data_IF_017652087489
#
_entry.id   IF_017652087489
#
_cell.length_a   1.000
_cell.length_b   1.000
_cell.length_c   1.000
_cell.angle_alpha   90.00
_cell.angle_beta   90.00
_cell.angle_gamma   90.00
#
_symmetry.space_group_name_H-M   'P 1'
#
loop_
_entity.id
_entity.type
_entity.pdbx_description
1 polymer ?
#
# COMPACT_ATOMS: atom_id res chain seq x y z
N UNK A 1 -4.41 -7.12 13.06
CA UNK A 1 -3.35 -7.47 12.07
C UNK A 1 -2.45 -8.47 12.60
N UNK A 2 -2.05 -9.32 11.86
CA UNK A 2 -1.16 -9.96 12.21
C UNK A 2 0.18 -9.44 12.62
N UNK A 3 0.70 -9.85 13.39
CA UNK A 3 2.17 -9.41 14.41
C UNK A 3 3.35 -9.41 13.32
N UNK A 4 3.51 -10.05 12.24
CA UNK A 4 4.47 -10.46 11.14
C UNK A 4 4.49 -9.26 10.65
N UNK A 5 3.01 -9.05 10.24
CA UNK A 5 2.96 -8.53 8.66
C UNK A 5 2.95 -7.05 9.23
N UNK A 6 2.30 -6.54 10.48
CA UNK A 6 2.08 -5.12 11.42
C UNK A 6 3.56 -4.53 11.17
N UNK A 7 4.69 -5.72 12.15
CA UNK A 7 6.01 -5.45 11.97
C UNK A 7 6.92 -4.56 10.60
N UNK A 8 6.44 -5.65 9.41
CA UNK A 8 6.70 -5.38 8.48
C UNK A 8 5.87 -3.67 7.48
N UNK A 9 5.18 -4.17 7.72
CA UNK A 9 4.19 -2.94 7.43
C UNK A 9 4.91 -1.49 8.22
N UNK A 10 5.29 -1.72 9.44
CA UNK A 10 6.23 -0.64 10.17
C UNK A 10 7.10 -0.09 9.38
N UNK A 11 8.12 -0.83 9.41
CA UNK A 11 9.54 -0.71 8.46
C UNK A 11 9.04 -0.17 7.18
N UNK A 12 8.12 -1.01 6.50
CA UNK A 12 8.23 -0.13 5.13
C UNK A 12 7.82 1.29 5.00
N UNK A 13 6.74 1.81 5.61
CA UNK A 13 6.18 3.27 6.18
C UNK A 13 7.86 3.89 6.78
N UNK A 14 8.32 3.57 7.49
CA UNK A 14 9.55 4.21 7.82
C UNK A 14 10.90 4.44 6.91
N UNK A 15 10.71 3.79 5.62
CA UNK A 15 11.80 3.62 4.63
C UNK A 15 11.03 4.55 3.71
N UNK A 16 9.57 4.67 3.57
CA UNK A 16 8.64 5.86 2.87
C UNK A 16 8.94 7.14 3.35
N UNK A 17 8.98 7.21 4.33
CA UNK A 17 9.06 8.77 5.21
C UNK A 17 10.37 9.35 4.69
N UNK A 18 11.54 8.51 5.12
CA UNK A 18 12.88 8.63 4.76
C UNK A 18 13.28 8.82 3.25
N UNK A 19 12.27 8.30 2.21
CA UNK A 19 12.63 8.91 0.91
C UNK A 19 11.80 9.73 0.33
N UNK A 20 10.49 10.18 1.11
CA UNK A 20 9.83 11.48 0.79
C UNK A 20 10.55 12.61 1.44
N UNK A 21 11.22 12.77 2.52
CA UNK A 21 13.02 13.31 3.45
C UNK A 21 13.23 13.69 1.90
N UNK A 22 13.90 12.72 1.77
CA UNK A 22 15.01 12.70 0.48
C UNK A 22 14.35 13.28 -0.61
N UNK A 23 13.26 13.56 -1.31
CA UNK A 23 12.69 13.79 -2.65
C UNK A 23 12.06 15.68 -1.96
N UNK A 24 12.00 16.03 -0.72
CA UNK A 24 11.63 16.97 0.00
C UNK A 24 13.21 18.08 -0.50
N UNK A 25 14.11 17.45 0.08
CA UNK A 25 15.65 18.57 -0.43
C UNK A 25 16.15 18.17 -1.45
N UNK A 26 15.50 17.21 -2.29
CA UNK A 26 16.31 17.44 -3.67
C UNK A 26 15.51 18.67 -4.22
N UNK A 27 13.93 18.52 -4.02
CA UNK A 27 13.46 19.85 -4.44
C UNK A 27 14.09 21.37 -4.04
N UNK A 28 14.10 21.28 -2.38
CA UNK A 28 14.57 22.36 -1.94
C UNK A 28 16.11 22.93 -2.57
N UNK A 29 16.83 22.09 -3.23
CA UNK A 29 18.55 22.21 -3.72
C UNK A 29 18.07 22.43 -5.37
N UNK A 30 16.99 22.41 -5.65
CA UNK A 30 16.82 22.42 -6.98
C UNK A 30 17.72 21.57 -8.05
N UNK A 31 17.32 20.29 -7.76
CA UNK A 31 18.76 18.99 -8.11
C UNK A 31 17.78 18.80 -9.68
N UNK A 32 18.59 18.09 -10.36
CA UNK A 32 17.85 17.44 -11.61
C UNK A 32 16.65 16.78 -11.63
N UNK A 33 15.92 17.21 -12.38
CA UNK A 33 14.36 16.74 -12.58
C UNK A 33 14.10 15.51 -12.82
N UNK A 34 15.01 14.80 -13.18
CA UNK A 34 14.87 13.67 -13.86
C UNK A 34 15.08 12.63 -12.66
N UNK A 35 16.02 12.72 -12.00
CA UNK A 35 16.60 12.02 -10.81
C UNK A 35 15.41 12.64 -9.47
N UNK A 36 14.69 13.57 -9.74
CA UNK A 36 13.76 13.54 -8.46
C UNK A 36 12.73 12.58 -9.22
N UNK A 37 12.04 13.04 -10.61
CA UNK A 37 10.89 11.73 -10.83
C UNK A 37 11.36 10.24 -10.76
N UNK A 38 12.70 10.18 -10.63
CA UNK A 38 13.05 8.73 -10.50
C UNK A 38 13.29 7.54 -9.12
N UNK A 39 13.26 9.09 -8.12
CA UNK A 39 12.74 9.26 -6.11
C UNK A 39 11.33 8.77 -6.53
N UNK A 40 10.81 9.49 -7.06
CA UNK A 40 9.43 9.55 -6.91
C UNK A 40 9.19 8.25 -7.36
N UNK A 41 9.58 8.10 -8.47
CA UNK A 41 8.77 6.39 -8.89
C UNK A 41 9.11 5.16 -8.01
N UNK A 42 10.36 5.75 -7.41
CA UNK A 42 10.96 4.50 -6.12
C UNK A 42 9.90 4.41 -4.94
N UNK A 43 9.46 5.50 -4.46
CA UNK A 43 8.34 5.44 -3.81
C UNK A 43 7.15 5.31 -3.87
N UNK A 44 7.03 5.34 -5.36
CA UNK A 44 4.95 4.58 -5.62
C UNK A 44 5.68 3.26 -5.55
N UNK A 45 6.51 2.65 -5.98
CA UNK A 45 7.00 1.15 -5.43
C UNK A 45 7.14 0.88 -4.22
N UNK A 46 7.73 1.38 -3.34
CA UNK A 46 7.17 1.30 -2.11
C UNK A 46 6.23 1.28 -1.46
N UNK A 47 5.25 2.19 -1.78
CA UNK A 47 4.17 2.26 -1.25
C UNK A 47 3.05 0.90 -1.85
N UNK A 48 3.32 0.66 -3.43
CA UNK A 48 2.80 -0.75 -3.98
C UNK A 48 3.10 -1.88 -2.88
N UNK A 49 4.41 -1.89 -2.51
CA UNK A 49 5.14 -3.08 -1.58
C UNK A 49 4.18 -3.05 0.01
N UNK A 50 4.40 -1.67 0.72
CA UNK A 50 3.22 -1.36 1.13
C UNK A 50 1.79 -1.96 1.75
N UNK A 51 1.10 -2.04 0.06
CA UNK A 51 -0.41 -1.92 -0.04
C UNK A 51 -0.07 -3.38 -0.08
N UNK A 52 0.75 -4.33 -0.72
CA UNK A 52 0.37 -5.82 -0.65
C UNK A 52 0.25 -6.55 0.88
N UNK A 53 1.69 -5.52 1.78
CA UNK A 53 1.22 -5.86 2.88
C UNK A 53 -0.05 -6.14 3.83
N UNK A 54 -0.75 -4.68 4.00
CA UNK A 54 -1.84 -4.47 4.15
C UNK A 54 -3.22 -5.64 3.70
N UNK A 55 -3.07 -5.47 1.96
CA UNK A 55 -4.09 -6.82 1.49
C UNK A 55 -3.86 -8.28 2.36
N UNK A 56 -2.34 -8.41 2.34
CA UNK A 56 -2.22 -9.77 2.54
C UNK A 56 -2.91 -10.03 4.65
N UNK A 57 -2.88 -8.81 4.84
CA UNK A 57 -3.27 -8.69 6.42
C UNK A 57 -4.98 -9.41 5.78
N UNK A 58 -5.38 -7.93 5.38
CA UNK A 58 -6.83 -7.64 5.09
C UNK A 58 -7.50 -9.46 4.97
N UNK A 59 -6.74 -9.92 3.56
CA UNK A 59 -7.68 -11.25 3.23
C UNK A 59 -7.53 -12.27 4.15
N UNK A 60 -6.62 -12.50 4.95
CA UNK A 60 -5.94 -13.37 6.19
C UNK A 60 -7.13 -13.22 7.86
N UNK A 61 -7.24 -11.75 7.69
CA UNK A 61 -7.92 -11.62 8.93
C UNK A 61 -9.79 -11.52 8.74
N UNK A 62 -9.75 -10.84 7.43
CA UNK A 62 -11.42 -9.99 7.53
C UNK A 62 -12.04 -10.68 6.17
N UNK A 63 -11.58 -10.66 5.16
CA UNK A 63 -12.00 -11.55 4.47
C UNK A 63 -12.54 -12.72 4.13
N UNK A 64 -11.65 -13.88 5.06
CA UNK A 64 -11.74 -15.28 5.43
C UNK A 64 -13.07 -15.11 6.27
N UNK A 65 -12.97 -13.97 7.62
CA UNK A 65 -14.24 -14.46 7.99
C UNK A 65 -15.77 -14.04 7.57
N UNK A 66 -15.92 -13.10 6.33
CA UNK A 66 -16.94 -12.54 5.96
C UNK A 66 -17.29 -13.47 5.04
N UNK A 67 -16.23 -14.47 4.13
CA UNK A 67 -16.66 -15.53 3.31
C UNK A 67 -17.36 -16.72 4.81
N UNK A 68 -16.65 -17.01 5.48
CA UNK A 68 -17.31 -17.84 6.04
C UNK A 68 -18.80 -17.35 7.07
N UNK A 69 -19.10 -16.41 7.06
CA UNK A 69 -20.42 -15.56 6.97
C UNK A 69 -21.61 -15.60 6.10
N UNK A 70 -21.29 -15.66 5.08
CA UNK A 70 -21.81 -15.55 3.43
C UNK A 70 -22.61 -14.81 3.13
N UNK A 71 -23.40 -14.44 2.49
CA UNK A 71 -24.76 -13.62 1.73
C UNK A 71 -24.35 -12.11 1.56
N UNK A 72 -24.23 -11.66 2.76
CA UNK A 72 -23.84 -10.03 2.09
C UNK A 72 -22.55 -9.02 2.64
N UNK A 73 -22.15 -10.17 3.72
CA UNK A 73 -20.63 -9.94 3.99
C UNK A 73 -19.94 -10.38 2.99
N UNK A 74 -19.94 -11.95 2.25
CA UNK A 74 -18.90 -11.98 1.06
C UNK A 74 -19.38 -11.40 -0.19
N UNK A 75 -19.92 -10.59 -0.32
CA UNK A 75 -20.88 -9.78 -1.80
C UNK A 75 -19.98 -8.38 -0.91
N UNK A 76 -19.92 -7.84 0.13
CA UNK A 76 -19.11 -6.81 0.50
C UNK A 76 -17.81 -7.16 0.56
N UNK A 77 -16.83 -8.53 0.74
CA UNK A 77 -15.46 -8.73 0.87
C UNK A 77 -15.10 -8.75 -0.86
N UNK A 78 -16.22 -8.78 -1.95
CA UNK A 78 -16.03 -9.09 -3.24
C UNK A 78 -15.71 -7.19 -3.34
N UNK A 79 -16.61 -6.55 -3.44
CA UNK A 79 -16.92 -5.50 -3.99
C UNK A 79 -15.54 -4.44 -3.40
N UNK A 80 -15.00 -4.74 -1.78
CA UNK A 80 -14.18 -4.26 -0.97
C UNK A 80 -12.52 -4.45 -1.90
N UNK A 81 -12.45 -5.82 -2.28
CA UNK A 81 -11.27 -5.73 -3.42
C UNK A 81 -11.41 -6.00 -4.49
N UNK A 82 -12.18 -5.61 -4.93
CA UNK A 82 -12.65 -5.10 -6.22
C UNK A 82 -12.17 -2.88 -6.29
N UNK A 83 -12.68 -2.74 -5.43
CA UNK A 83 -12.61 -1.40 -5.20
C UNK A 83 -10.67 -1.21 -5.18
N UNK A 84 -10.14 -2.11 -4.06
CA UNK A 84 -9.08 -1.94 -3.63
C UNK A 84 -7.48 -1.76 -4.84
N UNK A 85 -8.03 -2.53 -6.33
CA UNK A 85 -7.34 -2.59 -7.48
C UNK A 85 -7.52 -2.01 -8.20
N UNK A 86 -8.74 -0.67 -8.02
CA UNK A 86 -9.37 -0.22 -8.97
C UNK A 86 -9.61 -0.60 -10.36
N UNK A 87 -10.07 -1.87 -10.03
CA UNK A 87 -10.36 -2.75 -11.36
C UNK A 87 -11.69 -2.02 -12.20
N UNK A 88 -12.31 -1.44 -11.83
CA UNK A 88 -13.44 -0.29 -11.99
C UNK A 88 -13.02 0.96 -12.69
N UNK A 89 -11.99 1.26 -12.88
CA UNK A 89 -11.56 2.15 -13.85
C UNK A 89 -11.05 1.93 -15.03
N UNK A 90 -11.70 2.00 -15.85
CA UNK A 90 -11.88 1.51 -17.18
C UNK A 90 -12.00 3.29 -17.81
#
# INVERSE_FOLDING_TARGET
MIEDIKKRALHRTSILEGQMRGVARMIENEEYCMDIITQSRAIQRSLESLNRLLLENHLRTHVTHMFDEGGEERDKAVDELLKAFDFDRR
#
